data_IF_306640366921
#
_entry.id   IF_306640366921
#
_cell.length_a   1.000
_cell.length_b   1.000
_cell.length_c   1.000
_cell.angle_alpha   90.00
_cell.angle_beta   90.00
_cell.angle_gamma   90.00
#
_symmetry.space_group_name_H-M   'P 1'
#
loop_
_entity.id
_entity.type
_entity.pdbx_description
1 polymer ?
#
# COMPACT_ATOMS: atom_id res chain seq x y z
N UNK A 1 -0.26 4.42 1.62
CA UNK A 1 -0.32 4.71 3.61
C UNK A 1 1.38 5.59 3.18
N UNK A 2 1.29 5.76 4.99
CA UNK A 2 2.96 6.64 5.02
C UNK A 2 4.08 5.96 5.31
N UNK A 3 4.94 5.99 4.85
CA UNK A 3 6.15 4.76 5.27
C UNK A 3 6.24 4.45 6.46
N UNK A 4 6.18 5.07 7.73
CA UNK A 4 6.07 4.47 9.24
C UNK A 4 4.65 3.71 9.01
N UNK A 5 3.75 4.05 8.51
CA UNK A 5 2.18 3.41 8.57
C UNK A 5 2.53 1.95 7.78
N UNK A 6 3.29 1.56 7.06
CA UNK A 6 3.00 0.69 6.52
C UNK A 6 4.46 -0.33 7.26
N UNK A 7 5.85 0.33 7.19
CA UNK A 7 6.41 -0.58 8.25
C UNK A 7 6.26 -1.18 9.26
N UNK A 8 5.08 -0.20 10.19
CA UNK A 8 4.72 -0.14 11.03
C UNK A 8 3.51 -1.35 11.12
N UNK A 9 2.66 -1.62 10.08
CA UNK A 9 1.71 -2.65 9.85
C UNK A 9 1.86 -3.75 10.71
N UNK A 10 1.10 -4.34 11.58
CA UNK A 10 0.93 -5.32 12.48
C UNK A 10 0.04 -6.41 11.69
N UNK A 11 0.18 -7.64 11.55
CA UNK A 11 -0.48 -8.55 11.47
C UNK A 11 -2.46 -8.49 11.65
N UNK A 12 -2.12 -8.05 13.60
CA UNK A 12 -3.19 -8.21 13.91
C UNK A 12 -4.86 -6.87 13.75
N UNK A 13 -3.52 -6.01 12.79
CA UNK A 13 -4.35 -4.68 12.31
C UNK A 13 -4.22 -4.73 10.68
N UNK A 14 -4.39 -6.65 10.46
CA UNK A 14 -4.88 -6.29 8.84
C UNK A 14 -5.97 -7.79 8.93
N UNK A 15 -7.36 -6.95 8.79
CA UNK A 15 -8.19 -7.78 8.83
C UNK A 15 -9.11 -8.47 7.19
N UNK A 16 -7.47 -9.29 6.67
CA UNK A 16 -8.00 -9.69 5.20
C UNK A 16 -9.51 -10.02 4.68
N UNK A 17 -10.32 -10.63 5.72
CA UNK A 17 -11.47 -11.35 5.73
C UNK A 17 -12.44 -10.18 5.46
N UNK A 18 -12.37 -9.08 6.23
CA UNK A 18 -13.08 -7.72 5.83
C UNK A 18 -12.47 -7.06 4.68
N UNK A 19 -11.67 -7.45 4.08
CA UNK A 19 -10.62 -6.21 3.20
C UNK A 19 -10.17 -5.25 3.82
N UNK A 20 -9.94 -5.31 4.96
CA UNK A 20 -9.91 -3.78 5.50
C UNK A 20 -7.96 -3.90 6.39
N UNK A 21 -7.38 -2.42 6.46
CA UNK A 21 -6.39 -2.67 7.29
C UNK A 21 -6.95 -1.14 7.93
N UNK A 22 -6.64 -1.44 9.35
CA UNK A 22 -6.22 -0.67 10.23
C UNK A 22 -5.34 0.64 10.63
N UNK A 23 -5.19 1.45 10.60
CA UNK A 23 -3.84 2.72 10.80
C UNK A 23 -4.17 2.38 12.45
N UNK A 24 -4.05 1.72 13.64
CA UNK A 24 -3.92 2.01 14.75
C UNK A 24 -3.53 2.90 15.56
N UNK A 25 -4.32 3.89 16.25
CA UNK A 25 -4.15 5.12 17.15
C UNK A 25 -2.98 4.86 17.88
N UNK A 26 -2.40 3.89 18.49
CA UNK A 26 -1.29 3.64 19.26
C UNK A 26 -0.24 3.11 19.12
N UNK A 27 -0.12 2.30 17.80
CA UNK A 27 0.84 1.72 17.33
C UNK A 27 0.98 1.46 15.75
N UNK A 28 -0.22 2.49 15.17
CA UNK A 28 -0.14 2.43 13.99
C UNK A 28 0.84 3.04 13.10
N UNK A 29 2.36 3.48 13.72
CA UNK A 29 3.49 3.81 12.57
C UNK A 29 4.98 3.53 13.02
N UNK A 30 5.49 2.75 12.80
CA UNK A 30 6.69 2.55 12.70
C UNK A 30 7.67 3.76 12.66
N UNK A 31 8.47 4.23 14.03
CA UNK A 31 9.07 5.02 14.04
C UNK A 31 10.51 5.18 13.90
N UNK A 32 11.84 5.63 13.01
CA UNK A 32 13.01 5.28 13.26
C UNK A 32 13.64 7.36 13.73
N UNK A 33 14.03 7.10 15.09
CA UNK A 33 14.85 8.04 15.72
C UNK A 33 15.70 8.05 16.14
N UNK A 34 17.23 8.59 15.99
CA UNK A 34 18.50 8.65 15.97
C UNK A 34 19.05 7.19 16.24
N UNK A 35 18.23 6.25 14.68
CA UNK A 35 18.78 4.60 14.40
C UNK A 35 17.76 4.02 15.87
N UNK A 36 17.26 4.57 16.49
CA UNK A 36 16.12 3.44 17.01
C UNK A 36 14.68 3.83 16.27
N UNK A 37 14.10 2.56 16.22
CA UNK A 37 13.25 1.49 15.72
C UNK A 37 11.89 1.57 16.80
N UNK A 38 10.43 1.52 16.74
CA UNK A 38 9.63 1.85 18.07
C UNK A 38 8.33 2.02 17.09
N UNK A 39 7.36 0.97 17.67
CA UNK A 39 5.98 1.69 17.12
C UNK A 39 5.01 2.41 17.99
N UNK A 40 4.59 3.66 17.54
CA UNK A 40 3.85 4.81 18.14
C UNK A 40 2.72 5.17 17.25
N UNK A 41 2.52 6.50 17.91
CA UNK A 41 1.31 6.71 17.54
C UNK A 41 1.56 7.34 15.63
N UNK A 42 0.19 7.12 14.77
CA UNK A 42 0.80 7.77 13.57
C UNK A 42 1.24 9.55 13.89
N UNK A 43 1.80 10.43 12.56
CA UNK A 43 1.62 11.51 12.50
C UNK A 43 0.99 12.49 13.28
N UNK A 44 -0.44 12.00 12.75
CA UNK A 44 -1.58 12.96 13.02
C UNK A 44 -3.14 12.27 13.32
N UNK A 45 -3.41 12.81 13.72
CA UNK A 45 -4.84 12.15 14.37
C UNK A 45 -5.90 11.75 13.17
N UNK A 46 -5.55 12.20 12.73
CA UNK A 46 -6.16 11.90 10.88
C UNK A 46 -5.90 10.32 10.06
N UNK A 47 -4.47 10.64 10.63
CA UNK A 47 -3.99 9.01 10.11
C UNK A 47 -4.36 8.16 10.97
N UNK A 48 -5.00 8.25 11.95
CA UNK A 48 -5.94 6.91 12.30
C UNK A 48 -7.39 6.67 11.50
N UNK A 49 -7.36 5.53 11.01
CA UNK A 49 -8.36 5.29 9.58
C UNK A 49 -8.42 3.91 9.21
N UNK A 50 -9.53 3.43 8.81
CA UNK A 50 -9.47 2.10 8.67
C UNK A 50 -9.33 2.70 6.25
N UNK A 51 -8.49 1.44 6.11
CA UNK A 51 -8.77 1.50 5.36
C UNK A 51 -8.91 0.44 3.95
N UNK A 52 -10.20 0.37 3.22
CA UNK A 52 -11.13 -0.82 2.17
C UNK A 52 -9.63 -1.37 1.43
N UNK A 53 -9.73 -2.55 1.22
CA UNK A 53 -9.18 -3.16 -0.06
C UNK A 53 -9.65 -3.68 -0.91
N UNK A 54 -8.95 -3.13 -2.06
CA UNK A 54 -9.60 -4.10 -3.35
C UNK A 54 -9.51 -5.36 -3.61
N UNK A 55 -9.68 -6.38 -3.94
CA UNK A 55 -10.11 -8.21 -3.90
C UNK A 55 -8.27 -8.41 -4.66
N UNK A 56 -7.87 -7.49 -5.59
CA UNK A 56 -6.55 -8.01 -6.18
C UNK A 56 -5.22 -7.96 -4.63
N UNK A 57 -5.86 -6.91 -4.10
CA UNK A 57 -4.60 -6.09 -2.90
C UNK A 57 -4.76 -7.14 -2.00
N UNK A 58 -6.14 -7.57 -1.58
CA UNK A 58 -6.35 -8.64 -0.35
C UNK A 58 -5.64 -10.31 -1.45
N UNK A 59 -5.75 -10.19 -2.07
CA UNK A 59 -5.01 -11.31 -2.37
C UNK A 59 -3.55 -11.60 -2.49
N UNK A 60 -2.98 -10.60 -2.68
CA UNK A 60 -1.31 -9.92 -2.69
C UNK A 60 -1.13 -10.28 -1.22
N UNK A 61 -1.47 -9.66 -0.60
CA UNK A 61 -1.38 -9.22 0.82
C UNK A 61 -1.31 -10.70 1.96
N UNK A 62 -2.49 -11.41 1.28
CA UNK A 62 -2.81 -13.18 1.74
C UNK A 62 -1.47 -13.90 1.32
N UNK A 63 -0.70 -13.23 0.11
CA UNK A 63 0.69 -14.21 0.16
C UNK A 63 1.61 -13.67 0.97
N UNK A 64 1.41 -12.77 1.37
CA UNK A 64 2.88 -12.04 2.07
C UNK A 64 2.48 -12.91 3.39
N UNK A 65 1.77 -12.14 3.61
CA UNK A 65 1.05 -12.94 5.33
C UNK A 65 1.27 -14.80 5.24
N UNK A 66 0.76 -15.39 4.21
CA UNK A 66 1.07 -16.89 4.27
C UNK A 66 2.49 -17.16 4.04
N UNK A 67 3.82 -16.35 3.39
CA UNK A 67 4.94 -16.50 3.68
C UNK A 67 5.66 -16.90 4.95
N UNK A 68 5.37 -16.36 6.29
CA UNK A 68 6.04 -16.06 7.89
C UNK A 68 4.66 -16.16 8.44
N UNK A 69 5.41 -16.44 9.77
CA UNK A 69 4.07 -15.99 11.13
C UNK A 69 4.73 -15.12 11.68
N UNK A 70 5.34 -13.81 11.38
CA UNK A 70 5.86 -12.73 12.10
C UNK A 70 4.79 -11.44 12.53
N UNK A 71 4.54 -10.93 13.93
CA UNK A 71 3.76 -10.36 14.15
C UNK A 71 3.30 -8.57 13.02
N UNK A 72 4.51 -8.41 12.00
CA UNK A 72 4.72 -7.42 11.56
C UNK A 72 4.11 -7.93 9.90
N UNK A 73 3.44 -7.27 8.97
CA UNK A 73 3.68 -7.26 7.68
C UNK A 73 4.40 -7.60 6.50
N UNK A 74 5.09 -6.32 6.65
CA UNK A 74 6.39 -6.31 5.73
C UNK A 74 7.74 -6.27 6.59
N UNK A 75 8.25 -7.12 6.95
CA UNK A 75 9.36 -7.57 7.54
C UNK A 75 10.85 -8.05 7.26
N UNK A 76 11.85 -7.69 7.92
CA UNK A 76 13.26 -8.73 7.08
C UNK A 76 13.16 -10.03 7.36
N UNK A 77 13.89 -10.96 7.07
CA UNK A 77 13.84 -12.07 7.02
C UNK A 77 13.82 -13.01 8.57
N UNK A 78 14.03 -12.37 9.66
CA UNK A 78 13.80 -12.46 10.99
C UNK A 78 12.79 -12.17 11.80
N UNK A 79 11.87 -10.93 10.90
CA UNK A 79 11.33 -10.66 11.71
C UNK A 79 11.47 -9.27 12.06
N UNK A 80 12.61 -8.71 12.01
CA UNK A 80 13.21 -7.44 12.26
C UNK A 80 12.46 -6.42 11.50
N UNK A 81 12.25 -4.99 11.84
CA UNK A 81 11.84 -3.94 11.61
C UNK A 81 12.21 -3.49 10.01
N UNK A 82 11.64 -3.00 9.37
CA UNK A 82 12.29 -2.25 7.74
C UNK A 82 12.43 -0.94 7.99
N UNK A 83 14.33 -0.55 7.80
CA UNK A 83 14.99 0.53 8.02
C UNK A 83 14.76 1.34 7.06
N UNK A 84 14.70 2.65 6.57
CA UNK A 84 14.30 3.37 5.33
C UNK A 84 15.52 3.49 4.49
N UNK A 85 17.06 3.37 5.57
CA UNK A 85 17.82 3.80 4.81
C UNK A 85 18.12 2.61 3.91
N UNK A 86 17.97 1.00 4.75
CA UNK A 86 18.12 -0.05 3.80
C UNK A 86 17.24 -0.53 2.69
N UNK A 87 15.75 0.10 3.20
CA UNK A 87 14.88 -0.39 1.88
C UNK A 87 15.18 0.76 0.65
N UNK A 88 15.89 1.59 1.06
CA UNK A 88 15.74 2.52 -0.20
C UNK A 88 17.11 2.05 -0.92
N UNK A 89 18.11 1.92 -0.47
CA UNK A 89 19.30 1.32 -0.94
C UNK A 89 19.49 0.33 -1.52
N UNK A 90 18.64 -0.83 -0.59
CA UNK A 90 19.29 -2.34 -0.83
C UNK A 90 17.70 -2.51 -1.97
N UNK A 91 16.70 -2.14 -2.10
CA UNK A 91 15.34 -2.65 -2.68
C UNK A 91 14.61 -1.52 -3.64
N UNK A 92 14.33 -0.64 -3.10
CA UNK A 92 13.87 0.61 -3.62
C UNK A 92 14.24 0.69 -4.62
N UNK A 93 15.77 1.62 -4.70
CA UNK A 93 16.36 2.42 -5.63
C UNK A 93 17.28 0.82 -6.83
N UNK A 94 17.51 -0.44 -6.85
CA UNK A 94 17.62 -1.22 -6.85
C UNK A 94 16.30 -1.62 -8.66
N UNK A 95 14.86 -1.54 -7.93
CA UNK A 95 13.80 -1.42 -8.06
C UNK A 95 13.45 -0.51 -9.73
N UNK A 96 13.32 0.56 -9.25
CA UNK A 96 12.99 2.09 -10.05
C UNK A 96 14.10 2.31 -10.85
N UNK A 97 15.92 2.45 -10.70
CA UNK A 97 17.02 2.72 -11.32
C UNK A 97 17.50 1.37 -12.03
N UNK A 98 16.73 0.25 -12.13
CA UNK A 98 17.72 -1.10 -12.56
C UNK A 98 19.31 -1.18 -11.77
N UNK A 99 19.33 -2.86 -11.96
CA UNK A 99 20.47 -3.29 -10.86
C UNK A 99 21.12 -4.17 -12.23
N UNK A 100 22.32 -3.56 -12.81
CA UNK A 100 23.07 -3.94 -13.47
C UNK A 100 23.32 -5.41 -13.26
N UNK A 101 23.47 -6.16 -12.01
CA UNK A 101 23.85 -7.31 -11.35
C UNK A 101 22.94 -8.54 -11.35
N UNK A 102 21.78 -7.87 -11.58
CA UNK A 102 20.33 -9.00 -12.32
C UNK A 102 20.29 -8.66 -13.63
N UNK A 103 21.08 -7.81 -14.25
CA UNK A 103 20.76 -7.28 -15.88
C UNK A 103 18.87 -6.69 -15.76
N UNK A 104 18.20 -6.15 -15.19
CA UNK A 104 17.37 -5.61 -14.57
C UNK A 104 17.45 -4.17 -15.43
N UNK A 105 16.33 -3.34 -15.87
CA UNK A 105 16.45 -2.01 -16.66
C UNK A 105 15.51 -1.05 -15.39
N UNK A 106 15.80 0.03 -15.17
CA UNK A 106 15.00 1.45 -14.31
C UNK A 106 13.07 0.30 -15.03
N UNK A 107 12.57 0.56 -13.84
CA UNK A 107 11.17 0.92 -14.21
C UNK A 107 10.42 2.15 -14.09
N UNK A 108 11.30 3.11 -13.30
CA UNK A 108 11.10 4.25 -13.38
C UNK A 108 11.56 5.20 -12.26
N UNK A 109 12.93 5.90 -13.56
CA UNK A 109 14.37 6.50 -12.63
C UNK A 109 13.73 7.63 -11.71
N UNK A 110 14.47 7.61 -10.57
CA UNK A 110 14.30 8.92 -9.77
C UNK A 110 13.38 8.62 -8.54
N UNK A 111 12.21 7.60 -9.18
CA UNK A 111 10.72 7.77 -8.14
C UNK A 111 11.14 7.21 -6.45
N UNK A 112 10.70 7.58 -5.84
CA UNK A 112 10.67 7.72 -4.14
C UNK A 112 9.53 6.59 -4.05
N UNK A 113 9.66 6.09 -2.73
CA UNK A 113 8.15 5.30 -2.14
C UNK A 113 7.47 6.01 -1.72
N UNK A 114 7.77 7.55 -1.39
CA UNK A 114 6.56 8.29 -0.94
C UNK A 114 5.83 8.68 -1.82
N UNK A 115 6.20 8.60 -3.77
CA UNK A 115 5.71 9.07 -4.58
C UNK A 115 4.55 8.65 -5.21
N UNK A 116 4.76 7.26 -4.79
CA UNK A 116 3.61 5.93 -4.93
C UNK A 116 2.19 6.78 -3.29
N UNK A 117 2.38 7.07 -2.94
CA UNK A 117 1.43 7.98 -2.31
C UNK A 117 0.64 9.37 -2.86
N UNK A 118 1.64 9.71 -4.05
CA UNK A 118 1.17 10.74 -4.53
C UNK A 118 0.32 10.56 -5.78
N UNK A 119 1.11 8.96 -6.57
CA UNK A 119 0.16 8.82 -7.53
C UNK A 119 -1.38 7.94 -7.26
N UNK A 120 -1.31 7.21 -5.83
CA UNK A 120 -2.56 6.92 -5.79
C UNK A 120 -3.05 8.12 -5.66
N UNK A 121 -2.96 9.32 -5.06
CA UNK A 121 -4.04 10.56 -4.73
C UNK A 121 -4.29 10.58 -6.41
N UNK A 122 -3.19 11.39 -7.03
CA UNK A 122 -3.64 11.21 -8.11
C UNK A 122 -4.62 10.73 -9.02
N UNK A 123 -4.57 9.01 -9.02
CA UNK A 123 -5.59 8.04 -9.39
C UNK A 123 -6.77 8.29 -9.26
N UNK A 124 -6.91 8.36 -7.66
CA UNK A 124 -8.41 8.52 -7.28
C UNK A 124 -8.92 9.89 -7.42
N UNK A 125 -7.95 10.94 -8.48
CA UNK A 125 -8.69 12.15 -8.68
C UNK A 125 -9.38 12.06 -10.34
N UNK A 126 -8.31 11.18 -11.23
CA UNK A 126 -8.79 10.63 -12.56
C UNK A 126 -10.07 9.45 -12.43
N UNK A 127 -10.00 8.75 -11.56
CA UNK A 127 -11.53 8.11 -11.22
C UNK A 127 -12.45 8.65 -10.54
N UNK A 128 -12.12 9.89 -10.49
CA UNK A 128 -13.37 10.86 -10.08
C UNK A 128 -14.11 10.52 -8.83
N UNK A 129 -13.51 9.82 -7.39
CA UNK A 129 -13.44 9.92 -6.16
C UNK A 129 -13.73 11.08 -5.51
N UNK A 130 -14.75 11.35 -4.86
CA UNK A 130 -14.86 12.76 -4.67
C UNK A 130 -13.59 13.07 -3.23
N UNK A 131 -13.28 14.12 -2.75
CA UNK A 131 -12.00 14.36 -2.34
C UNK A 131 -12.44 14.22 -1.15
N UNK A 132 -13.62 14.38 -0.71
CA UNK A 132 -13.56 14.07 0.85
C UNK A 132 -13.23 12.37 1.29
N UNK A 133 -13.52 11.51 0.14
CA UNK A 133 -13.56 10.04 0.49
C UNK A 133 -11.59 10.12 -0.31
N UNK A 134 -11.30 10.80 -0.84
CA UNK A 134 -9.89 10.74 -1.17
C UNK A 134 -8.70 11.27 0.25
N UNK A 135 -9.53 12.40 0.86
CA UNK A 135 -8.64 13.11 2.10
C UNK A 135 -8.67 11.87 3.37
N UNK A 136 -10.42 11.32 3.38
CA UNK A 136 -10.25 10.35 4.18
C UNK A 136 -9.17 9.04 4.41
N UNK A 137 -9.19 8.23 3.11
CA UNK A 137 -8.16 7.13 2.53
C UNK A 137 -7.18 7.22 3.08
N UNK A 138 -6.40 9.30 2.55
CA UNK A 138 -5.47 8.95 2.74
C UNK A 138 -4.80 9.36 3.74
N UNK A 139 -5.89 10.01 5.14
CA UNK A 139 -5.63 10.38 6.30
C UNK A 139 -5.21 11.92 6.20
N UNK A 140 -5.56 12.90 5.18
CA UNK A 140 -5.70 14.33 5.24
C UNK A 140 -6.70 15.07 6.13
N UNK A 141 -6.00 15.98 6.17
CA UNK A 141 -7.45 17.22 7.06
C UNK A 141 -7.86 17.53 5.40
N UNK A 142 -9.18 18.05 5.63
CA UNK A 142 -10.07 18.99 5.02
C UNK A 142 -9.83 20.28 5.47
N UNK A 143 -9.25 21.52 4.91
CA UNK A 143 -9.64 22.46 5.61
C UNK A 143 -10.69 23.29 5.27
N UNK A 144 -11.42 24.29 6.06
CA UNK A 144 -11.99 24.86 5.79
C UNK A 144 -13.83 24.16 6.54
N UNK A 145 -15.44 24.49 5.97
CA UNK A 145 -16.37 24.52 5.85
C UNK A 145 -16.65 22.98 5.08
N UNK A 146 -15.47 22.52 4.67
CA UNK A 146 -15.84 21.14 3.94
C UNK A 146 -15.57 19.70 4.51
N UNK A 147 -14.39 19.98 5.83
CA UNK A 147 -14.13 19.34 7.27
C UNK A 147 -15.03 19.08 7.79
N UNK A 148 -16.07 20.00 8.18
CA UNK A 148 -17.14 19.69 9.23
C UNK A 148 -18.19 18.99 8.57
N UNK A 149 -18.81 18.85 7.88
CA UNK A 149 -19.22 18.25 7.04
C UNK A 149 -19.14 16.92 6.32
N UNK A 150 -18.00 16.34 6.19
CA UNK A 150 -17.48 15.66 5.64
C UNK A 150 -17.46 13.67 5.92
N UNK A 151 -18.59 13.22 5.63
CA UNK A 151 -18.92 12.01 6.03
C UNK A 151 -18.61 10.68 4.66
N UNK A 152 -17.52 9.88 5.19
CA UNK A 152 -17.54 8.73 3.86
C UNK A 152 -18.22 8.05 3.84
N UNK A 153 -19.51 7.80 2.94
CA UNK A 153 -20.55 6.72 3.08
C UNK A 153 -19.74 5.45 2.33
N UNK A 154 -20.80 4.46 2.43
CA UNK A 154 -20.22 3.24 2.52
C UNK A 154 -19.65 2.92 0.75
N UNK A 155 -20.59 3.39 0.02
CA UNK A 155 -20.60 3.83 -1.11
C UNK A 155 -19.75 4.27 -2.02
N UNK A 156 -18.87 5.61 -1.45
CA UNK A 156 -17.67 5.92 -1.12
C UNK A 156 -16.88 4.88 -1.12
N UNK A 157 -16.80 4.30 -0.42
CA UNK A 157 -15.32 3.28 0.09
C UNK A 157 -15.61 2.51 -1.05
N UNK A 158 -16.56 2.01 -1.60
CA UNK A 158 -16.91 0.73 -2.43
C UNK A 158 -16.56 1.36 -3.84
N UNK A 159 -16.54 2.77 -4.03
CA UNK A 159 -16.45 3.38 -5.42
C UNK A 159 -14.10 2.96 -5.91
N UNK A 160 -14.06 3.44 -4.25
CA UNK A 160 -12.29 3.72 -4.18
C UNK A 160 -11.67 1.82 -4.89
N UNK A 161 -12.75 1.07 -4.11
CA UNK A 161 -11.95 -0.47 -3.90
C UNK A 161 -12.27 -0.71 -5.22
N UNK A 162 -13.69 -0.27 -5.67
CA UNK A 162 -13.83 -0.98 -7.56
C UNK A 162 -12.88 -0.25 -8.38
N UNK A 163 -13.11 0.76 -8.49
CA UNK A 163 -12.07 1.96 -9.35
C UNK A 163 -10.35 1.28 -9.33
N UNK A 164 -9.63 1.01 -8.08
CA UNK A 164 -8.36 0.58 -8.10
C UNK A 164 -8.29 -1.13 -8.46
N UNK A 165 -9.70 -1.89 -7.97
CA UNK A 165 -9.16 -2.98 -8.79
C UNK A 165 -9.77 -3.32 -10.54
N UNK A 166 -10.29 -2.24 -11.06
CA UNK A 166 -10.71 -1.88 -12.67
C UNK A 166 -9.04 -1.65 -12.59
N UNK A 167 -8.22 -0.80 -12.14
CA UNK A 167 -7.09 -0.55 -12.54
C UNK A 167 -6.11 -1.45 -12.61
N UNK A 168 -6.25 -2.20 -11.73
CA UNK A 168 -5.36 -3.43 -11.40
C UNK A 168 -5.86 -4.39 -12.66
N UNK A 169 -6.84 -4.78 -12.78
CA UNK A 169 -7.26 -5.76 -14.39
C UNK A 169 -7.31 -5.28 -15.47
N UNK A 170 -6.96 -4.10 -15.74
CA UNK A 170 -6.73 -3.42 -16.98
C UNK A 170 -4.78 -3.32 -17.39
N UNK A 171 -4.63 -3.71 -16.07
CA UNK A 171 -2.75 -4.13 -16.57
C UNK A 171 -2.12 -4.81 -16.36
N UNK A 172 -3.37 -6.12 -16.04
CA UNK A 172 -2.46 -7.53 -16.19
C UNK A 172 -2.42 -8.09 -17.52
N UNK A 173 -1.48 -8.67 -18.12
CA UNK A 173 -1.34 -9.45 -19.19
C UNK A 173 -2.48 -10.20 -19.99
N UNK A 174 -3.38 -10.20 -20.76
CA UNK A 174 -4.26 -11.49 -21.32
C UNK A 174 -3.88 -12.46 -20.72
N UNK A 175 -4.54 -13.23 -20.63
CA UNK A 175 -4.22 -14.45 -20.41
C UNK A 175 -3.42 -15.38 -21.48
N UNK A 176 -2.37 -16.17 -20.98
CA UNK A 176 -1.58 -16.43 -21.82
C UNK A 176 -2.14 -17.71 -23.27
N UNK A 177 -2.35 -17.91 -24.50
CA UNK A 177 -3.59 -18.27 -25.12
C UNK A 177 -2.56 -20.16 -24.84
N UNK A 178 -3.58 -21.13 -24.17
CA UNK A 178 -2.86 -22.28 -24.18
C UNK A 178 -2.56 -22.87 -25.33
N UNK A 179 -0.99 -23.46 -25.01
CA UNK A 179 -0.07 -24.00 -25.80
C UNK A 179 -0.48 -25.24 -26.75
N UNK A 180 -0.97 -24.84 -27.96
CA UNK A 180 -1.49 -26.43 -28.07
C UNK A 180 -0.31 -27.32 -28.58
N UNK A 181 -0.31 -28.18 -27.47
CA UNK A 181 0.97 -29.49 -28.04
C UNK A 181 0.72 -30.56 -29.25
N UNK A 182 1.24 -30.04 -29.94
CA UNK A 182 1.04 -31.01 -31.14
C UNK A 182 1.71 -32.08 -30.23
N UNK A 183 0.43 -32.83 -30.74
CA UNK A 183 1.16 -34.64 -30.62
C UNK A 183 1.50 -34.83 -31.88
N UNK A 184 3.32 -35.22 -31.78
CA UNK A 184 3.84 -35.79 -32.97
C UNK A 184 3.06 -37.61 -33.84
N UNK A 185 2.74 -37.19 -35.06
CA UNK A 185 1.87 -38.63 -35.27
C UNK A 185 3.47 -39.31 -35.83
#
# INVERSE_FOLDING_TARGET
MRWGELTGLARANTHLGDGLIQVHPEVGALHEVQGHLYLGPPKTANSVRDIHLPPFLTALLREVLDSHDHDIVFCGARGAFLRRSSMSRRVWGPVVNGNARAHTGPVIEGMHLHDLRHTHKTWLIEDGIPEVAQAKRLGHRLPGVRGIYSHVTPAMRQRITEALQDRWLSTQPAPAAPVRHLHAA
#
